data_IF_863503675331
#
_entry.id   IF_863503675331
#
_cell.length_a   1.000
_cell.length_b   1.000
_cell.length_c   1.000
_cell.angle_alpha   90.00
_cell.angle_beta   90.00
_cell.angle_gamma   90.00
#
_symmetry.space_group_name_H-M   'P 1'
#
loop_
_entity.id
_entity.type
_entity.pdbx_description
1 polymer ?
#
# COMPACT_ATOMS: atom_id res chain seq x y z
N UNK A 1 -16.57 -10.60 -5.17
CA UNK A 1 -14.97 -10.28 -5.70
C UNK A 1 -14.66 -9.04 -5.92
N UNK A 2 -13.39 -8.33 -6.62
CA UNK A 2 -13.40 -7.20 -6.00
C UNK A 2 -14.07 -6.61 -7.71
N UNK A 3 -14.40 -5.08 -7.06
CA UNK A 3 -14.90 -3.98 -8.30
C UNK A 3 -13.78 -4.15 -9.19
N UNK A 4 -12.61 -3.80 -8.92
CA UNK A 4 -11.66 -3.65 -9.63
C UNK A 4 -10.46 -4.16 -9.96
N UNK A 5 -10.03 -5.03 -10.81
CA UNK A 5 -8.43 -5.41 -10.96
C UNK A 5 -7.62 -4.46 -11.65
N UNK A 6 -6.48 -3.66 -11.07
CA UNK A 6 -5.49 -2.99 -11.31
C UNK A 6 -4.84 -2.13 -10.43
N UNK A 7 -4.94 -0.36 -11.56
CA UNK A 7 -4.20 0.08 -9.83
C UNK A 7 -4.99 1.69 -10.22
N UNK A 8 -4.93 1.91 -9.07
CA UNK A 8 -5.80 3.85 -8.71
C UNK A 8 -4.90 4.92 -8.29
N UNK A 9 -4.58 5.22 -9.69
CA UNK A 9 -3.46 6.34 -9.44
C UNK A 9 -3.94 7.38 -8.64
N UNK A 10 -5.02 7.88 -9.26
CA UNK A 10 -5.35 9.09 -9.27
C UNK A 10 -6.85 9.40 -8.25
N UNK A 11 -7.48 10.69 -8.13
CA UNK A 11 -8.35 10.70 -7.82
C UNK A 11 -9.42 10.36 -9.07
N UNK A 12 -9.62 10.82 -9.93
CA UNK A 12 -10.15 10.52 -11.07
C UNK A 12 -10.50 9.05 -11.30
N UNK A 13 -9.43 8.54 -11.32
CA UNK A 13 -9.63 6.49 -11.63
C UNK A 13 -10.80 6.21 -10.21
N UNK A 14 -10.26 6.67 -8.70
CA UNK A 14 -11.41 6.22 -7.91
C UNK A 14 -12.64 6.90 -8.18
N UNK A 15 -12.92 7.86 -9.19
CA UNK A 15 -14.48 8.54 -9.34
C UNK A 15 -15.05 7.61 -10.34
N UNK A 16 -14.05 7.08 -11.47
CA UNK A 16 -14.63 6.09 -12.10
C UNK A 16 -15.52 4.47 -11.44
N UNK A 17 -14.22 4.16 -10.73
CA UNK A 17 -14.73 3.16 -10.08
C UNK A 17 -16.25 3.38 -9.12
N UNK A 18 -16.30 4.52 -8.60
CA UNK A 18 -17.42 4.73 -7.82
C UNK A 18 -18.34 4.60 -8.39
N UNK A 19 -18.10 5.81 -9.53
CA UNK A 19 -19.69 5.88 -10.64
C UNK A 19 -19.75 4.22 -10.92
N UNK A 20 -19.35 3.56 -11.93
CA UNK A 20 -19.30 1.95 -11.89
C UNK A 20 -20.11 1.36 -10.75
N UNK A 21 -19.32 1.51 -9.61
CA UNK A 21 -20.20 0.96 -9.12
C UNK A 21 -21.78 1.32 -8.56
N UNK A 22 -22.08 2.25 -8.65
CA UNK A 22 -23.04 3.27 -8.30
C UNK A 22 -24.15 2.99 -9.57
N UNK A 23 -23.83 2.95 -11.05
CA UNK A 23 -24.31 2.62 -12.30
C UNK A 23 -24.94 0.85 -11.68
N UNK A 24 -24.25 0.00 -10.87
CA UNK A 24 -24.43 -1.24 -10.59
C UNK A 24 -23.48 -1.97 -11.69
N UNK A 25 -22.60 -1.95 -12.44
CA UNK A 25 -21.71 -1.71 -13.63
C UNK A 25 -20.84 -2.76 -13.14
N UNK A 26 -20.44 -2.46 -11.54
CA UNK A 26 -19.25 -2.92 -10.88
C UNK A 26 -19.71 -3.48 -9.48
N UNK A 27 -19.39 -4.94 -9.10
CA UNK A 27 -20.07 -5.04 -7.69
C UNK A 27 -19.52 -4.37 -6.50
N UNK A 28 -19.96 -4.04 -5.71
CA UNK A 28 -20.07 -3.41 -4.28
C UNK A 28 -19.65 -4.48 -3.33
N UNK A 29 -19.01 -5.02 -2.17
CA UNK A 29 -18.62 -5.74 -1.49
C UNK A 29 -20.41 -5.37 -0.61
N UNK A 30 -21.11 -6.59 -0.13
CA UNK A 30 -22.38 -6.51 0.84
C UNK A 30 -22.02 -7.04 1.74
N UNK A 31 -21.18 -7.55 2.53
CA UNK A 31 -20.71 -8.04 4.03
C UNK A 31 -19.45 -8.16 4.22
N UNK A 32 -18.98 -8.81 5.31
CA UNK A 32 -17.31 -8.69 5.38
C UNK A 32 -17.13 -9.41 4.61
N UNK A 33 -15.82 -9.93 4.25
CA UNK A 33 -15.30 -10.59 3.55
C UNK A 33 -14.73 -12.56 4.80
N UNK A 34 -15.30 -13.82 4.74
CA UNK A 34 -14.46 -14.42 5.17
C UNK A 34 -13.11 -14.74 5.01
N UNK A 35 -12.32 -15.49 5.67
CA UNK A 35 -11.04 -15.82 5.56
C UNK A 35 -10.42 -16.16 4.44
N UNK A 36 -11.41 -17.20 3.63
CA UNK A 36 -10.87 -17.37 2.10
C UNK A 36 -11.04 -16.60 1.44
N UNK A 37 -12.27 -15.94 1.73
CA UNK A 37 -12.08 -14.84 0.59
C UNK A 37 -11.02 -13.45 0.48
N UNK A 38 -10.46 -13.50 1.93
CA UNK A 38 -9.36 -12.64 1.73
C UNK A 38 -7.91 -13.25 1.69
N UNK A 39 -7.96 -14.42 1.81
CA UNK A 39 -6.46 -15.15 1.86
C UNK A 39 -6.31 -15.13 -0.09
N UNK A 40 -7.77 -15.00 -0.93
CA UNK A 40 -7.70 -15.14 -2.07
C UNK A 40 -7.56 -14.06 -3.25
N UNK A 41 -8.35 -13.27 -2.20
CA UNK A 41 -8.67 -12.07 -3.16
C UNK A 41 -7.58 -10.87 -2.74
N UNK A 42 -7.41 -10.46 -1.25
CA UNK A 42 -6.23 -9.39 -1.21
C UNK A 42 -5.05 -9.62 -1.46
N UNK A 43 -4.79 -9.22 -2.56
CA UNK A 43 -3.96 -8.94 -3.74
C UNK A 43 -3.62 -8.21 -4.65
N UNK A 44 -2.02 -8.04 -5.00
CA UNK A 44 -2.10 -7.30 -5.81
C UNK A 44 -2.67 -6.60 -6.92
N UNK A 45 -2.82 -5.50 -7.12
CA UNK A 45 -4.51 -4.87 -8.26
C UNK A 45 -5.97 -5.25 -7.79
N UNK A 46 -5.93 -5.60 -6.47
CA UNK A 46 -7.46 -6.15 -5.94
C UNK A 46 -8.14 -4.69 -5.63
N UNK A 47 -8.87 -4.31 -6.27
CA UNK A 47 -9.66 -3.28 -5.34
C UNK A 47 -11.01 -3.26 -5.00
N UNK A 48 -12.01 -2.75 -4.22
CA UNK A 48 -12.85 -3.30 -3.06
C UNK A 48 -13.76 -1.89 -2.91
N UNK A 49 -14.93 -2.19 -3.21
CA UNK A 49 -15.76 -0.71 -2.67
C UNK A 49 -17.00 -1.07 -1.85
N UNK A 50 -17.39 -0.78 -0.85
CA UNK A 50 -18.13 -0.91 -0.18
C UNK A 50 -18.72 0.55 0.28
N UNK A 51 -20.16 0.41 0.81
CA UNK A 51 -21.22 1.14 0.88
C UNK A 51 -21.74 1.16 2.40
N UNK A 52 -20.44 2.44 3.73
CA UNK A 52 -20.98 1.94 4.72
C UNK A 52 -22.01 1.94 5.62
N UNK A 53 -23.44 2.62 4.49
CA UNK A 53 -24.81 2.46 5.41
C UNK A 53 -25.06 0.92 4.54
N UNK A 54 -25.39 0.46 3.47
CA UNK A 54 -25.74 -0.95 3.13
C UNK A 54 -25.03 -1.70 3.98
N UNK A 55 -24.06 -2.06 4.32
CA UNK A 55 -23.31 -2.70 4.74
C UNK A 55 -22.90 -3.00 6.53
N UNK A 56 -22.98 -1.68 6.97
CA UNK A 56 -22.97 -1.67 8.17
C UNK A 56 -20.77 -1.90 8.67
N UNK A 57 -20.33 -2.37 7.56
CA UNK A 57 -18.84 -2.47 7.20
C UNK A 57 -18.33 -0.55 7.83
N UNK A 58 -18.13 -0.05 9.13
CA UNK A 58 -17.18 1.00 9.39
C UNK A 58 -15.72 1.01 8.88
N UNK A 59 -15.24 -0.35 9.08
CA UNK A 59 -13.46 -0.41 8.82
C UNK A 59 -13.34 -1.38 8.40
N UNK A 60 -12.44 -1.53 7.06
CA UNK A 60 -11.54 -2.84 6.51
C UNK A 60 -11.53 -3.53 7.49
N UNK A 61 -11.74 -4.62 7.21
CA UNK A 61 -10.41 -5.81 7.81
C UNK A 61 -9.71 -7.21 6.79
N UNK A 62 -8.24 -6.86 6.85
CA UNK A 62 -8.22 -7.96 5.73
C UNK A 62 -7.01 -9.09 6.49
N UNK A 63 -6.72 -9.47 7.61
CA UNK A 63 -5.90 -9.97 8.42
C UNK A 63 -4.47 -9.70 8.16
N UNK A 64 -3.90 -8.62 7.69
CA UNK A 64 -2.97 -8.52 7.33
C UNK A 64 -2.34 -7.09 8.64
N UNK A 65 -0.75 -7.28 8.64
CA UNK A 65 -0.45 -6.06 9.61
C UNK A 65 0.42 -4.91 8.29
N UNK A 66 -0.25 -4.09 8.49
CA UNK A 66 -0.07 -2.25 8.02
C UNK A 66 0.61 -1.56 8.92
N UNK A 67 1.83 -0.55 8.51
CA UNK A 67 1.89 0.32 9.08
C UNK A 67 1.09 1.28 9.58
N UNK A 68 1.39 2.49 10.53
CA UNK A 68 0.47 3.68 10.56
C UNK A 68 0.47 4.43 9.39
N UNK A 69 -1.02 4.98 8.90
CA UNK A 69 -0.85 5.44 7.91
C UNK A 69 -0.27 6.81 7.55
N UNK A 70 -0.40 7.17 6.19
CA UNK A 70 0.22 8.01 5.54
C UNK A 70 -0.72 9.01 4.60
N UNK A 71 -0.96 10.16 4.55
CA UNK A 71 -1.73 10.98 3.54
C UNK A 71 -0.62 10.94 1.95
N UNK A 72 -1.48 10.62 1.24
CA UNK A 72 -1.06 10.74 -0.13
C UNK A 72 -1.81 11.71 -1.00
N UNK A 73 -1.96 12.49 -1.29
CA UNK A 73 -3.00 13.19 -1.75
C UNK A 73 -4.16 13.26 -0.96
N UNK A 74 -5.17 12.65 -2.33
CA UNK A 74 -6.71 12.56 -1.13
C UNK A 74 -7.07 11.30 -0.56
N UNK A 75 -5.84 10.47 -0.57
CA UNK A 75 -5.49 8.84 -0.34
C UNK A 75 -4.92 8.70 1.35
N UNK A 76 -5.37 7.50 2.16
CA UNK A 76 -4.82 7.01 2.74
C UNK A 76 -3.53 6.28 1.98
N UNK A 77 -2.55 5.72 2.84
CA UNK A 77 -1.54 4.34 2.28
C UNK A 77 -0.99 4.38 3.60
N UNK A 78 -0.84 2.65 3.22
CA UNK A 78 -0.13 1.34 4.21
C UNK A 78 0.85 0.95 3.13
N UNK A 79 1.96 0.13 4.38
CA UNK A 79 2.77 -0.46 3.88
C UNK A 79 2.52 -1.91 4.76
N UNK A 80 2.85 -2.98 4.37
CA UNK A 80 2.37 -4.42 5.04
C UNK A 80 3.88 -4.83 5.46
N UNK A 81 3.58 -4.74 6.93
CA UNK A 81 4.73 -4.94 7.79
C UNK A 81 5.21 -6.98 7.87
N UNK A 82 6.77 -7.14 8.30
CA UNK A 82 6.72 -8.77 8.53
C UNK A 82 5.78 -8.96 9.75
N UNK A 83 5.25 -10.13 9.86
CA UNK A 83 4.55 -10.42 11.01
C UNK A 83 5.86 -11.11 12.20
N UNK A 84 7.06 -11.05 12.05
CA UNK A 84 7.97 -11.44 12.79
C UNK A 84 8.52 -10.11 13.29
N UNK A 85 8.13 -8.95 13.23
CA UNK A 85 9.05 -7.61 13.86
C UNK A 85 8.37 -7.17 14.35
N UNK A 86 7.58 -7.71 15.58
CA UNK A 86 6.91 -6.79 16.66
C UNK A 86 7.94 -7.08 17.69
N UNK A 87 8.48 -6.22 17.89
CA UNK A 87 9.17 -5.88 19.62
C UNK A 87 8.36 -5.54 20.26
N UNK A 88 7.89 -5.88 21.54
CA UNK A 88 7.00 -5.28 22.81
C UNK A 88 7.26 -4.20 22.60
N UNK A 89 6.34 -3.39 23.11
CA UNK A 89 6.20 -1.84 23.27
C UNK A 89 7.00 -1.64 24.08
N UNK A 90 8.69 -1.25 24.97
CA UNK A 90 9.29 -0.72 25.47
C UNK A 90 9.65 0.90 25.08
N UNK A 91 10.19 1.72 26.12
CA UNK A 91 10.67 2.99 25.58
C UNK A 91 12.09 2.79 25.16
N UNK A 92 12.21 3.36 24.23
CA UNK A 92 14.06 3.29 23.78
C UNK A 92 14.19 4.51 23.92
N UNK A 93 15.29 4.15 25.42
CA UNK A 93 16.44 5.39 25.31
C UNK A 93 17.15 5.66 24.79
N UNK A 94 18.21 7.09 25.05
CA UNK A 94 19.07 7.23 23.98
C UNK A 94 20.61 6.44 24.51
N UNK A 95 21.19 6.17 23.81
CA UNK A 95 23.20 6.34 23.38
C UNK A 95 23.48 5.40 23.99
N UNK A 96 24.52 4.74 24.07
CA UNK A 96 25.85 4.96 23.00
C UNK A 96 26.32 4.17 22.93
N UNK A 97 27.77 4.54 22.05
CA UNK A 97 28.73 3.50 21.55
C UNK A 97 29.25 2.20 20.40
N UNK A 98 29.76 1.62 19.63
CA UNK A 98 31.21 2.14 19.46
C UNK A 98 31.52 1.54 18.51
N UNK A 99 32.62 2.08 18.06
CA UNK A 99 33.25 1.92 16.46
C UNK A 99 34.85 0.87 16.70
N UNK A 100 35.79 0.64 15.93
CA UNK A 100 35.94 0.71 14.61
C UNK A 100 36.61 -0.52 14.09
N UNK A 101 37.04 0.17 12.97
CA UNK A 101 37.92 -0.93 11.58
C UNK A 101 37.51 -1.19 10.36
N UNK A 102 37.59 -0.90 9.28
CA UNK A 102 38.38 -0.67 8.17
C UNK A 102 38.38 -1.80 7.17
N UNK A 103 38.10 -1.31 5.60
CA UNK A 103 38.30 -1.84 5.13
C UNK A 103 37.53 -0.84 3.04
N UNK A 104 37.46 0.66 3.23
CA UNK A 104 36.89 0.93 2.23
C UNK A 104 37.97 1.28 1.01
N UNK A 105 38.23 0.41 -0.44
CA UNK A 105 38.64 0.84 -1.56
C UNK A 105 37.57 2.11 -2.01
N UNK A 106 37.68 2.93 -2.93
CA UNK A 106 36.58 3.69 -3.43
C UNK A 106 36.24 2.72 -4.60
N UNK A 107 35.39 1.77 -4.51
CA UNK A 107 34.39 1.17 -5.63
C UNK A 107 33.72 2.66 -6.08
N UNK A 108 34.21 3.00 -7.11
CA UNK A 108 33.44 3.91 -8.20
C UNK A 108 32.06 3.37 -8.90
N UNK A 109 31.04 3.67 -7.89
CA UNK A 109 29.78 3.60 -7.78
C UNK A 109 29.39 4.44 -9.27
N UNK A 110 29.18 3.42 -10.69
CA UNK A 110 28.97 4.20 -11.39
C UNK A 110 27.64 5.54 -11.70
N UNK A 111 28.06 6.48 -12.03
CA UNK A 111 27.02 7.43 -11.97
C UNK A 111 25.76 7.05 -12.83
N UNK A 112 25.51 6.83 -13.42
CA UNK A 112 24.63 5.47 -14.04
C UNK A 112 23.54 4.64 -12.61
N UNK A 113 24.16 3.77 -12.18
CA UNK A 113 23.66 2.95 -10.98
C UNK A 113 23.16 4.33 -9.78
N UNK A 114 24.29 5.22 -9.46
CA UNK A 114 23.52 6.22 -8.20
C UNK A 114 22.38 7.15 -9.14
N UNK A 115 22.43 7.04 -10.11
CA UNK A 115 21.14 7.88 -10.96
C UNK A 115 20.08 6.75 -11.20
N UNK A 116 20.16 5.47 -11.39
CA UNK A 116 18.85 4.72 -11.19
C UNK A 116 18.57 4.31 -10.07
N UNK A 117 19.23 4.48 -8.68
CA UNK A 117 18.65 4.20 -7.51
C UNK A 117 18.00 4.90 -7.17
N UNK A 118 17.96 6.65 -7.44
CA UNK A 118 17.78 8.02 -7.12
C UNK A 118 16.01 7.99 -7.92
N UNK A 119 16.05 7.66 -9.03
CA UNK A 119 15.02 7.43 -10.08
C UNK A 119 13.92 6.65 -9.04
N UNK A 120 14.56 5.20 -8.63
CA UNK A 120 13.64 4.29 -7.87
C UNK A 120 13.11 4.61 -6.76
N UNK A 121 13.83 5.44 -5.89
CA UNK A 121 13.16 6.04 -4.58
C UNK A 121 12.26 7.06 -4.95
N UNK A 122 12.23 8.21 -6.17
CA UNK A 122 11.36 8.98 -6.37
C UNK A 122 10.37 8.34 -6.90
N UNK A 123 9.90 7.23 -7.42
CA UNK A 123 8.99 5.86 -8.17
C UNK A 123 8.51 5.58 -7.13
N UNK A 124 9.36 5.21 -6.04
CA UNK A 124 8.64 4.27 -4.67
C UNK A 124 7.79 5.41 -3.70
N UNK A 125 8.78 6.95 -3.56
CA UNK A 125 7.89 7.71 -2.79
C UNK A 125 6.44 8.51 -3.78
N UNK A 126 6.26 8.21 -4.68
CA UNK A 126 4.95 8.62 -5.13
C UNK A 126 3.97 7.59 -4.91
N UNK A 127 4.36 6.26 -5.07
CA UNK A 127 3.10 5.53 -4.55
C UNK A 127 3.22 4.89 -3.25
N UNK A 128 4.05 5.24 -2.14
CA UNK A 128 3.96 5.24 -0.68
C UNK A 128 4.28 6.49 0.03
N UNK A 129 4.24 7.46 -0.18
CA UNK A 129 4.49 8.76 0.14
C UNK A 129 5.95 8.85 0.69
N UNK A 130 5.72 8.92 2.37
CA UNK A 130 6.54 9.04 3.27
C UNK A 130 6.91 7.50 3.78
N UNK A 131 5.95 6.70 3.58
CA UNK A 131 6.44 5.39 4.20
C UNK A 131 7.81 4.39 3.38
N UNK A 132 8.87 5.05 3.13
CA UNK A 132 9.80 4.63 2.47
C UNK A 132 10.96 3.64 3.24
N UNK A 133 11.05 3.93 4.73
CA UNK A 133 12.26 3.71 5.34
C UNK A 133 12.19 3.33 7.31
N UNK A 134 10.88 3.91 7.52
CA UNK A 134 10.70 4.26 9.18
C UNK A 134 9.81 3.04 9.66
N UNK A 135 9.90 1.57 9.16
CA UNK A 135 9.39 0.47 9.60
C UNK A 135 10.42 -0.86 8.77
N UNK A 136 10.01 -1.84 9.58
CA UNK A 136 10.50 -3.13 8.55
C UNK A 136 8.99 -3.54 8.01
N UNK A 137 9.17 -2.63 6.72
CA UNK A 137 8.11 -3.33 5.48
C UNK A 137 8.61 -4.64 4.80
N UNK A 138 7.30 -5.59 4.93
CA UNK A 138 7.73 -6.97 3.87
C UNK A 138 8.00 -6.21 2.44
N UNK A 139 9.36 -7.12 2.37
CA UNK A 139 10.29 -7.57 0.98
C UNK A 139 9.38 -6.85 0.13
N UNK A 140 8.14 -8.13 -0.40
CA UNK A 140 7.77 -8.37 -1.42
C UNK A 140 5.87 -8.18 -0.48
N UNK A 141 5.65 -6.89 -0.11
CA UNK A 141 4.61 -6.60 0.87
C UNK A 141 3.84 -5.95 -0.07
N UNK A 142 2.19 -5.98 0.52
CA UNK A 142 1.57 -5.24 -0.08
C UNK A 142 1.40 -3.78 0.39
N UNK A 143 1.08 -3.02 -0.44
CA UNK A 143 0.69 -1.58 -0.14
C UNK A 143 -0.67 -1.38 -0.48
N UNK A 144 -1.59 -0.61 0.95
CA UNK A 144 -2.94 -0.98 0.71
C UNK A 144 -2.87 0.62 0.41
N UNK A 145 -4.40 1.17 -0.23
CA UNK A 145 -4.32 2.83 -0.94
C UNK A 145 -6.08 3.15 -0.62
N UNK A 146 -6.19 3.82 0.14
CA UNK A 146 -7.88 4.09 0.51
C UNK A 146 -8.11 5.31 0.12
N UNK A 147 -9.20 5.67 -0.16
CA UNK A 147 -10.18 6.94 -0.46
C UNK A 147 -11.40 6.44 -0.16
N UNK A 148 -12.18 7.35 0.52
CA UNK A 148 -13.59 7.90 0.85
C UNK A 148 -14.35 8.68 0.58
N UNK A 149 -15.53 8.47 0.00
CA UNK A 149 -15.90 9.37 -0.43
C UNK A 149 -17.71 9.22 -0.18
N UNK A 150 -18.50 10.23 0.94
CA UNK A 150 -19.72 9.95 1.45
C UNK A 150 -20.29 8.62 1.37
N UNK A 151 -19.68 7.77 2.75
CA UNK A 151 -20.21 6.78 2.64
C UNK A 151 -19.54 5.46 1.88
N UNK A 152 -19.38 5.92 1.09
CA UNK A 152 -18.94 5.08 0.17
C UNK A 152 -17.29 4.84 0.55
N UNK A 153 -16.54 3.78 0.59
CA UNK A 153 -15.03 3.62 0.55
C UNK A 153 -14.61 2.25 -0.32
N UNK A 154 -13.41 2.94 -1.00
CA UNK A 154 -12.64 2.39 -1.73
C UNK A 154 -11.06 2.08 -1.08
N UNK A 155 -10.75 0.47 -1.10
CA UNK A 155 -9.62 -0.07 -1.02
C UNK A 155 -8.73 -0.64 -1.66
N UNK A 156 -7.77 -0.34 -2.31
CA UNK A 156 -6.99 -0.78 -3.46
C UNK A 156 -5.65 -1.24 -2.75
N UNK A 157 -5.40 -2.70 -3.29
CA UNK A 157 -4.27 -3.12 -3.10
C UNK A 157 -3.36 -3.16 -4.09
N UNK A 158 -2.09 -3.45 -4.17
CA UNK A 158 -0.88 -2.90 -5.18
C UNK A 158 0.89 -3.51 -4.37
N UNK A 159 1.24 -4.11 -5.26
CA UNK A 159 2.91 -4.07 -5.00
C UNK A 159 3.38 -3.03 -5.57
N UNK A 160 4.77 -2.53 -4.95
CA UNK A 160 5.32 -1.46 -5.60
C UNK A 160 6.03 -2.05 -7.09
N UNK A 161 6.63 -3.10 -6.99
CA UNK A 161 6.94 -3.44 -8.46
C UNK A 161 5.90 -4.05 -9.87
N UNK A 162 4.84 -4.55 -9.01
CA UNK A 162 3.38 -4.19 -10.28
C UNK A 162 3.24 -2.73 -11.04
N UNK A 163 3.23 -1.57 -10.50
CA UNK A 163 3.03 -0.71 -10.54
C UNK A 163 4.36 -0.19 -11.35
N UNK A 164 5.24 -0.14 -11.02
CA UNK A 164 6.24 0.24 -12.01
C UNK A 164 6.85 -0.70 -13.10
N UNK A 165 6.64 -1.62 -12.98
CA UNK A 165 6.74 -2.95 -14.12
C UNK A 165 5.28 -2.32 -14.78
N UNK A 166 4.73 -1.45 -14.61
CA UNK A 166 2.96 -1.62 -15.82
C UNK A 166 2.28 -2.90 -15.72
N UNK A 167 2.38 -3.64 -15.16
CA UNK A 167 1.35 -4.95 -14.93
C UNK A 167 0.20 -4.25 -14.37
N UNK A 168 0.11 -3.45 -14.03
CA UNK A 168 -1.41 -2.75 -13.25
C UNK A 168 -1.52 -2.01 -14.38
N UNK A 169 -3.28 -2.07 -14.88
CA UNK A 169 -3.80 -1.05 -15.64
C UNK A 169 -4.57 0.13 -14.36
N UNK A 170 -4.75 1.59 -15.21
CA UNK A 170 -5.43 2.19 -14.25
C UNK A 170 -7.20 2.24 -14.90
N UNK A 171 -8.66 2.32 -14.72
CA UNK A 171 -9.53 2.02 -14.93
C UNK A 171 -9.47 2.95 -16.16
#
# INVERSE_FOLDING_TARGET
DPAFRGFVESTFDALLIFEGCRRGFLPKITRRLQEFEKRQNVVSGAVFVFDEEETGIKRWTDGLSWSPSRTLGNFLVYRELDKKAQPPPGPVASGSGSRPGSSSGPRRSSVSELAGATLDRVRERALVGSLTSSYRFRSDGLVKKTISLQGLHLIGYYRIDDVVSGRLRTP
#
